data_IF_409370468462
#
_entry.id   IF_409370468462
#
_cell.length_a   1.000
_cell.length_b   1.000
_cell.length_c   1.000
_cell.angle_alpha   90.00
_cell.angle_beta   90.00
_cell.angle_gamma   90.00
#
_symmetry.space_group_name_H-M   'P 1'
#
loop_
_entity.id
_entity.type
_entity.pdbx_description
1 polymer ?
#
# COMPACT_ATOMS: atom_id res chain seq x y z
N UNK A 1 58.88 -20.30 15.21
CA UNK A 1 59.29 -19.71 14.26
C UNK A 1 58.08 -19.31 12.95
N UNK A 2 57.70 -18.68 12.50
CA UNK A 2 56.38 -18.52 11.42
C UNK A 2 54.73 -19.09 12.05
N UNK A 3 53.90 -17.52 12.01
CA UNK A 3 53.21 -17.00 11.25
C UNK A 3 51.85 -18.08 11.31
N UNK A 4 50.70 -17.70 11.58
CA UNK A 4 49.74 -16.66 11.83
C UNK A 4 48.57 -16.41 10.78
N UNK A 5 47.17 -17.02 10.98
CA UNK A 5 46.66 -16.68 9.93
C UNK A 5 45.24 -16.55 10.96
N UNK A 6 45.09 -15.06 11.24
CA UNK A 6 44.04 -14.14 12.07
C UNK A 6 42.79 -14.42 10.99
N UNK A 7 41.85 -15.32 10.89
CA UNK A 7 41.21 -14.86 9.87
C UNK A 7 39.79 -13.36 9.92
N UNK A 8 39.96 -12.95 9.63
CA UNK A 8 39.12 -11.58 9.89
C UNK A 8 38.21 -11.85 9.43
N UNK A 9 36.61 -12.31 10.50
CA UNK A 9 35.60 -11.88 9.71
C UNK A 9 35.36 -10.92 9.11
N UNK A 10 34.98 -10.81 7.79
CA UNK A 10 34.84 -9.95 6.85
C UNK A 10 33.12 -10.10 7.29
N UNK A 11 32.23 -9.57 8.75
CA UNK A 11 31.01 -9.03 8.94
C UNK A 11 31.26 -7.74 7.04
N UNK A 12 30.24 -8.10 6.60
CA UNK A 12 30.11 -7.05 5.73
C UNK A 12 28.56 -6.79 6.10
N UNK A 13 28.32 -5.49 6.75
CA UNK A 13 27.12 -5.09 7.08
C UNK A 13 26.35 -5.18 5.96
N UNK A 14 25.25 -6.05 5.55
CA UNK A 14 24.46 -6.37 4.39
C UNK A 14 23.82 -5.19 5.11
N UNK A 15 23.87 -3.88 4.32
CA UNK A 15 23.06 -2.69 4.64
C UNK A 15 21.45 -2.95 5.60
N UNK A 16 20.72 -3.37 6.42
CA UNK A 16 19.63 -3.44 6.54
C UNK A 16 18.84 -2.74 5.81
N UNK A 17 18.24 -3.48 5.05
CA UNK A 17 17.22 -2.65 3.55
C UNK A 17 16.29 -1.38 4.37
N UNK A 18 16.38 -0.24 4.39
CA UNK A 18 15.34 0.78 5.51
C UNK A 18 14.42 0.12 5.28
N UNK A 19 14.03 -0.20 6.59
CA UNK A 19 12.54 -0.99 6.61
C UNK A 19 11.98 -0.16 5.40
N UNK A 20 10.90 -0.80 4.65
CA UNK A 20 10.36 0.15 3.85
C UNK A 20 8.34 0.70 4.55
N UNK A 21 8.65 1.73 4.70
CA UNK A 21 7.70 2.36 5.89
C UNK A 21 6.52 2.96 5.17
N UNK A 22 5.65 1.52 5.54
CA UNK A 22 3.88 1.97 4.53
C UNK A 22 3.29 2.53 5.52
N UNK A 23 2.51 3.14 5.08
CA UNK A 23 1.89 4.24 5.97
C UNK A 23 0.82 3.24 6.63
N UNK A 24 0.49 3.49 8.22
CA UNK A 24 -0.52 2.67 8.70
C UNK A 24 -1.70 3.39 8.72
N UNK A 25 -3.21 3.62 8.18
CA UNK A 25 -4.13 4.46 7.84
C UNK A 25 -5.26 3.88 9.26
N UNK A 26 -4.96 2.80 10.16
CA UNK A 26 -6.00 2.56 11.08
C UNK A 26 -6.43 3.50 12.14
N UNK A 27 -5.86 4.38 12.14
CA UNK A 27 -5.93 5.72 13.05
C UNK A 27 -7.09 6.69 12.11
N UNK A 28 -7.23 6.10 10.95
CA UNK A 28 -8.45 7.43 10.30
C UNK A 28 -7.28 8.59 9.13
N UNK A 29 -8.05 9.30 8.88
CA UNK A 29 -7.07 10.48 7.86
C UNK A 29 -8.18 11.84 8.18
N UNK A 30 -7.51 12.63 8.35
CA UNK A 30 -7.87 14.25 8.29
C UNK A 30 -9.17 14.32 7.37
N UNK A 31 -10.54 14.49 7.92
CA UNK A 31 -11.59 14.58 7.33
C UNK A 31 -12.36 13.02 6.79
N UNK A 32 -12.07 12.36 6.85
CA UNK A 32 -12.51 10.87 6.20
C UNK A 32 -12.06 9.55 7.71
N UNK A 33 -13.09 8.89 8.20
CA UNK A 33 -13.40 8.60 8.85
C UNK A 33 -13.34 6.82 8.54
N UNK A 34 -12.95 6.18 9.17
CA UNK A 34 -11.90 4.16 9.25
C UNK A 34 -13.79 3.63 9.43
N UNK A 35 -14.28 3.11 8.89
CA UNK A 35 -15.33 2.58 8.99
C UNK A 35 -15.09 0.91 9.22
N UNK A 36 -14.33 0.55 8.63
CA UNK A 36 -13.66 -0.88 8.87
C UNK A 36 -12.19 -1.52 8.17
N UNK A 37 -11.84 -2.26 8.76
CA UNK A 37 -10.60 -3.13 7.66
C UNK A 37 -10.56 -4.46 7.77
N UNK A 38 -10.38 -4.68 6.39
CA UNK A 38 -10.43 -6.13 6.09
C UNK A 38 -9.06 -6.62 5.21
N UNK A 39 -8.72 -8.14 5.71
CA UNK A 39 -7.45 -8.47 5.11
C UNK A 39 -7.88 -9.63 4.07
N UNK A 40 -7.00 -9.90 2.71
CA UNK A 40 -7.64 -10.62 2.13
C UNK A 40 -6.02 -10.81 1.47
N UNK A 41 -5.53 -12.38 1.37
CA UNK A 41 -4.34 -12.35 0.70
C UNK A 41 -3.28 -11.78 1.20
N UNK A 42 -2.73 -11.11 -0.23
CA UNK A 42 -1.34 -10.58 0.08
C UNK A 42 -2.01 -8.74 0.36
N UNK A 43 -3.35 -8.51 0.59
CA UNK A 43 -3.74 -6.64 0.90
C UNK A 43 -4.27 -7.17 2.14
N UNK A 44 -4.02 -5.93 2.38
CA UNK A 44 -4.79 -4.93 3.88
C UNK A 44 -4.99 -4.11 2.96
N UNK A 45 -6.99 -3.63 3.56
CA UNK A 45 -7.92 -2.52 2.81
C UNK A 45 -8.26 -2.07 4.15
N UNK A 46 -8.44 -0.89 3.90
CA UNK A 46 -9.10 0.03 4.80
C UNK A 46 -10.03 0.69 4.24
N UNK A 47 -11.34 0.88 4.85
CA UNK A 47 -12.59 1.25 4.33
C UNK A 47 -12.91 2.61 4.80
N UNK A 48 -13.13 3.64 4.24
CA UNK A 48 -13.42 5.27 4.61
C UNK A 48 -14.91 5.60 4.45
N UNK A 49 -15.54 6.36 5.40
CA UNK A 49 -16.56 7.60 5.11
C UNK A 49 -15.78 8.81 4.94
N UNK A 50 -15.97 9.28 3.80
CA UNK A 50 -15.59 10.79 3.84
C UNK A 50 -16.88 11.85 3.18
N UNK A 51 -16.88 12.52 3.61
CA UNK A 51 -17.22 14.15 2.90
C UNK A 51 -16.39 14.58 1.99
N UNK A 52 -14.92 14.29 2.16
CA UNK A 52 -14.33 15.24 0.98
C UNK A 52 -14.08 14.51 -0.52
N UNK A 53 -14.06 15.46 -1.47
CA UNK A 53 -13.81 15.64 -3.12
C UNK A 53 -12.27 14.18 -2.89
N UNK A 54 -12.52 13.57 -4.50
CA UNK A 54 -11.49 12.84 -4.46
C UNK A 54 -10.16 13.71 -4.50
N UNK A 55 -10.08 15.00 -5.15
CA UNK A 55 -8.96 15.88 -4.88
C UNK A 55 -9.08 16.23 -3.68
N UNK A 56 -9.48 16.70 -2.61
CA UNK A 56 -9.03 17.06 -1.66
C UNK A 56 -8.79 15.87 -0.59
N UNK A 57 -9.41 14.53 -0.91
CA UNK A 57 -9.22 13.47 -0.19
C UNK A 57 -7.84 12.90 -0.48
N UNK A 58 -7.13 13.05 -1.80
CA UNK A 58 -5.84 12.94 -2.80
C UNK A 58 -4.88 13.89 -2.35
N UNK A 59 -4.74 15.44 -1.61
CA UNK A 59 -4.16 16.12 -1.04
C UNK A 59 -3.64 15.05 0.44
N UNK A 60 -4.64 14.73 1.00
CA UNK A 60 -4.38 14.86 2.43
C UNK A 60 -3.76 13.26 2.08
N UNK A 61 -4.13 12.25 1.78
CA UNK A 61 -3.53 10.67 0.96
C UNK A 61 -1.78 11.38 0.90
N UNK A 62 -1.66 12.22 -0.30
CA UNK A 62 -0.18 12.46 -0.47
C UNK A 62 0.81 12.81 0.94
N UNK A 63 0.00 13.58 1.46
CA UNK A 63 0.69 14.27 2.72
C UNK A 63 1.12 12.88 3.45
N UNK A 64 0.02 11.72 3.83
CA UNK A 64 0.23 11.09 4.64
C UNK A 64 1.16 9.89 4.12
N UNK A 65 1.11 10.11 2.87
CA UNK A 65 2.23 8.88 2.07
C UNK A 65 3.28 9.08 2.35
N UNK A 66 3.95 10.61 1.66
CA UNK A 66 5.37 11.22 2.30
C UNK A 66 5.99 10.58 0.43
N UNK A 67 7.15 11.53 0.57
CA UNK A 67 8.32 11.69 -0.57
C UNK A 67 8.50 9.97 -1.09
N UNK A 68 8.35 9.20 -0.36
CA UNK A 68 8.74 8.15 -1.12
C UNK A 68 7.91 7.43 -1.63
N UNK A 69 6.59 7.78 -1.91
CA UNK A 69 5.33 7.43 -3.14
C UNK A 69 5.42 8.33 -4.01
N UNK A 70 5.20 7.08 -5.33
CA UNK A 70 5.05 7.95 -6.65
C UNK A 70 3.78 7.28 -7.41
N UNK A 71 3.05 8.35 -8.03
CA UNK A 71 1.41 7.99 -8.53
C UNK A 71 1.77 6.62 -9.78
N UNK A 72 1.55 5.89 -9.85
CA UNK A 72 1.54 4.80 -10.88
C UNK A 72 0.51 4.88 -12.06
N UNK A 73 1.08 4.83 -13.13
CA UNK A 73 -0.34 4.45 -14.41
C UNK A 73 -0.79 3.47 -14.29
N UNK A 74 -1.93 3.63 -14.05
CA UNK A 74 -3.33 2.64 -14.02
C UNK A 74 -2.81 1.18 -15.07
N UNK A 75 -2.82 0.01 -14.41
CA UNK A 75 -2.66 -1.27 -15.55
C UNK A 75 -3.81 -1.94 -15.66
N UNK A 76 -4.10 -2.50 -17.07
CA UNK A 76 -5.54 -3.39 -17.31
C UNK A 76 -6.41 -3.76 -16.10
N UNK A 77 -5.59 -4.49 -15.30
CA UNK A 77 -6.48 -5.32 -14.31
C UNK A 77 -6.96 -4.00 -12.98
N UNK A 78 -6.48 -3.00 -13.27
CA UNK A 78 -6.56 -1.92 -12.29
C UNK A 78 -8.30 -1.21 -12.80
N UNK A 79 -7.71 -0.80 -14.17
CA UNK A 79 -8.87 -0.13 -15.11
C UNK A 79 -10.10 -0.88 -15.02
N UNK A 80 -10.36 -2.54 -15.09
CA UNK A 80 -11.23 -3.46 -14.86
C UNK A 80 -11.77 -3.46 -13.71
N UNK A 81 -11.22 -3.43 -12.48
CA UNK A 81 -11.98 -3.07 -11.12
C UNK A 81 -12.44 -2.51 -11.15
N UNK A 82 -12.01 -0.99 -11.25
CA UNK A 82 -12.80 0.37 -11.62
C UNK A 82 -13.88 0.21 -11.91
N UNK A 83 -14.06 0.00 -13.47
CA UNK A 83 -15.25 -0.38 -13.86
C UNK A 83 -16.40 -1.34 -13.50
N UNK A 84 -15.80 -2.66 -12.76
CA UNK A 84 -16.85 -3.02 -11.76
C UNK A 84 -17.45 -3.11 -10.72
N UNK A 85 -16.44 -1.59 -10.42
CA UNK A 85 -16.52 -1.38 -8.48
C UNK A 85 -17.85 -0.25 -9.40
N UNK A 86 -17.56 0.49 -10.43
CA UNK A 86 -19.04 1.67 -11.04
C UNK A 86 -20.00 0.83 -10.84
N UNK A 87 -19.45 -0.09 -11.76
CA UNK A 87 -21.55 -0.80 -12.33
C UNK A 87 -21.80 -1.75 -10.79
N UNK A 88 -21.13 -2.25 -10.02
CA UNK A 88 -21.77 -2.87 -9.36
C UNK A 88 -22.33 -1.70 -7.58
N UNK A 89 -21.79 -0.62 -7.83
CA UNK A 89 -22.12 0.24 -6.74
C UNK A 89 -22.89 1.34 -7.03
N UNK A 90 -23.24 1.63 -8.83
CA UNK A 90 -23.46 3.02 -9.50
C UNK A 90 -23.16 4.00 -8.83
N UNK A 91 -21.51 4.10 -8.71
CA UNK A 91 -21.55 5.30 -8.53
C UNK A 91 -20.04 5.65 -9.54
N UNK A 92 -19.78 6.69 -9.49
CA UNK A 92 -18.61 7.38 -10.18
C UNK A 92 -17.16 7.15 -9.86
N UNK A 93 -16.53 6.57 -10.27
CA UNK A 93 -15.19 5.86 -9.63
C UNK A 93 -14.05 6.60 -9.81
N UNK A 94 -13.15 7.16 -9.02
CA UNK A 94 -11.81 7.70 -9.57
C UNK A 94 -11.04 6.78 -8.12
N UNK A 95 -10.11 6.06 -9.63
CA UNK A 95 -8.86 4.88 -9.25
C UNK A 95 -7.56 5.74 -9.32
N UNK A 96 -7.25 5.53 -8.70
CA UNK A 96 -5.37 5.90 -7.78
C UNK A 96 -4.72 4.68 -7.54
N UNK A 97 -3.58 4.71 -8.25
CA UNK A 97 -2.32 4.07 -7.81
C UNK A 97 -1.10 4.23 -7.45
N UNK A 98 -0.86 3.98 -6.00
CA UNK A 98 0.85 4.74 -5.73
C UNK A 98 1.72 3.44 -5.87
N UNK A 99 3.09 3.53 -6.08
CA UNK A 99 4.03 2.72 -5.67
C UNK A 99 5.18 2.93 -4.57
N UNK A 100 5.98 2.69 -4.04
CA UNK A 100 7.00 3.38 -3.23
C UNK A 100 7.90 3.23 -4.30
N UNK A 101 9.16 3.79 -4.47
CA UNK A 101 9.79 4.42 -4.55
C UNK A 101 11.35 3.27 -4.59
N UNK A 102 11.66 2.38 -3.54
CA UNK A 102 12.43 1.73 -3.39
C UNK A 102 12.08 0.29 -4.04
N UNK A 103 10.65 -0.17 -4.09
CA UNK A 103 10.22 -1.23 -3.98
C UNK A 103 8.69 -1.08 -4.80
N UNK A 104 8.94 -1.62 -6.25
CA UNK A 104 7.71 -1.74 -7.01
C UNK A 104 6.67 -2.56 -7.19
N UNK A 105 6.91 -3.62 -6.34
CA UNK A 105 5.99 -4.86 -6.14
C UNK A 105 4.73 -4.59 -4.66
N UNK A 106 5.31 -3.38 -3.70
CA UNK A 106 4.76 -2.58 -2.72
C UNK A 106 3.63 -1.68 -3.05
N UNK A 107 2.52 -1.75 -3.35
CA UNK A 107 1.47 -0.86 -3.94
C UNK A 107 0.18 0.02 -2.94
N UNK A 108 -0.29 0.70 -3.10
CA UNK A 108 -1.26 1.40 -2.43
C UNK A 108 -2.23 2.00 -3.62
N UNK A 109 -3.62 1.00 -3.82
CA UNK A 109 -4.20 1.42 -4.56
C UNK A 109 -5.62 2.07 -3.43
N UNK A 110 -6.16 3.33 -4.48
CA UNK A 110 -6.87 4.04 -3.63
C UNK A 110 -8.18 4.05 -4.97
N UNK A 111 -9.40 3.49 -4.08
CA UNK A 111 -10.85 3.57 -5.28
C UNK A 111 -11.86 4.57 -3.98
N UNK A 112 -12.33 5.82 -4.54
CA UNK A 112 -12.82 6.44 -4.24
C UNK A 112 -14.23 6.96 -5.20
N UNK A 113 -15.35 6.53 -4.13
CA UNK A 113 -16.74 6.45 -4.89
C UNK A 113 -17.42 7.09 -4.84
N UNK A 114 -18.15 7.55 -5.72
CA UNK A 114 -19.58 9.10 -5.03
C UNK A 114 -20.39 8.38 -6.06
N UNK A 115 -21.06 7.99 -4.92
CA UNK A 115 -22.60 7.31 -4.99
C UNK A 115 -23.88 8.80 -5.88
N UNK A 116 -24.45 7.98 -6.54
CA UNK A 116 -25.25 9.40 -7.00
C UNK A 116 -26.44 10.11 -6.21
N UNK A 117 -26.38 9.53 -5.04
CA UNK A 117 -27.53 9.80 -4.27
C UNK A 117 -26.78 10.88 -2.95
N UNK A 118 -25.21 11.56 -3.48
CA UNK A 118 -25.08 12.37 -2.87
C UNK A 118 -24.42 12.98 -1.55
N UNK A 119 -24.72 12.27 -0.28
CA UNK A 119 -24.40 12.26 0.98
C UNK A 119 -23.28 12.22 1.30
N UNK A 120 -22.97 10.49 1.08
CA UNK A 120 -21.23 10.27 2.18
C UNK A 120 -20.51 9.95 0.69
N UNK A 121 -19.32 9.92 0.43
CA UNK A 121 -18.24 9.28 -0.52
C UNK A 121 -17.38 8.21 0.99
N UNK A 122 -17.08 7.13 -0.40
CA UNK A 122 -16.51 5.62 0.48
C UNK A 122 -15.57 6.06 -0.14
N UNK A 123 -13.86 5.58 0.51
CA UNK A 123 -13.06 5.20 0.11
C UNK A 123 -12.36 4.09 0.26
N UNK A 124 -11.83 3.39 -0.49
CA UNK A 124 -11.15 2.10 -0.51
C UNK A 124 -9.61 2.21 -0.39
N UNK A 125 -8.40 2.07 0.38
CA UNK A 125 -7.34 2.25 0.54
C UNK A 125 -6.82 0.77 1.08
N UNK A 126 -6.37 0.31 -0.22
CA UNK A 126 -5.77 -1.14 -0.78
C UNK A 126 -4.63 -0.97 -0.26
N UNK A 127 -3.74 -1.91 0.77
CA UNK A 127 -2.07 -2.06 0.78
C UNK A 127 -1.82 -3.09 0.55
N UNK A 128 -1.37 -3.14 -0.67
CA UNK A 128 -0.77 -4.55 -1.75
C UNK A 128 0.78 -4.65 -1.29
N UNK A 129 1.13 -5.68 -0.66
CA UNK A 129 2.47 -6.35 -0.50
C UNK A 129 2.05 -7.82 -1.54
N UNK A 130 2.84 -7.97 -2.34
CA UNK A 130 3.31 -9.26 -2.82
C UNK A 130 3.84 -9.63 -1.46
N UNK A 131 3.25 -10.86 -1.54
CA UNK A 131 4.22 -12.03 -0.36
C UNK A 131 5.88 -12.08 -0.71
N UNK A 132 6.62 -11.56 -0.01
CA UNK A 132 7.80 -11.58 -0.51
C UNK A 132 8.27 -13.03 -0.39
N UNK A 133 8.91 -13.55 -1.67
CA UNK A 133 8.66 -15.35 -2.43
C UNK A 133 8.84 -15.54 -0.73
N UNK A 134 7.46 -16.72 -0.38
CA UNK A 134 7.38 -17.62 0.61
C UNK A 134 8.47 -19.43 -0.05
N UNK A 135 9.69 -18.80 -0.60
CA UNK A 135 11.52 -19.22 -0.56
C UNK A 135 11.75 -18.54 -0.54
N UNK A 136 12.03 -18.24 0.93
CA UNK A 136 13.47 -18.10 2.04
C UNK A 136 13.39 -19.54 2.43
N UNK A 137 13.84 -20.11 2.20
CA UNK A 137 14.38 -21.72 2.57
C UNK A 137 14.79 -21.80 4.04
N UNK A 138 15.20 -20.48 4.68
CA UNK A 138 15.85 -20.21 6.07
C UNK A 138 14.52 -19.92 6.82
N UNK A 139 13.57 -20.23 6.97
CA UNK A 139 12.96 -20.73 8.57
C UNK A 139 12.21 -21.50 8.56
N UNK A 140 13.16 -22.83 7.61
CA UNK A 140 13.39 -23.97 8.52
C UNK A 140 14.17 -24.52 9.19
N UNK A 141 15.17 -23.98 9.82
CA UNK A 141 16.23 -24.73 10.70
C UNK A 141 16.44 -23.93 11.78
N UNK A 142 15.97 -24.35 13.18
CA UNK A 142 15.64 -23.85 14.07
C UNK A 142 15.32 -24.34 15.42
N UNK A 143 15.82 -25.39 15.61
CA UNK A 143 15.71 -26.36 16.54
C UNK A 143 14.70 -26.96 17.60
#
# INVERSE_FOLDING_TARGET
MKLGLLTLLFLTPHGAAKGLVIPNFSQGLQGAKLEKKDESGDQLIFHFKTKLSSKKFSVILKKKLGPAWRTQKLRQKDMMLAARRGRSSGAEVNLTVYHHTADNDVRIRVIHLKPKNGVSRLVEIAVIQKAGNAKDPERREGG
#
